data_IF_059636129879
#
_entry.id   IF_059636129879
#
_cell.length_a   1.000
_cell.length_b   1.000
_cell.length_c   1.000
_cell.angle_alpha   90.00
_cell.angle_beta   90.00
_cell.angle_gamma   90.00
#
_symmetry.space_group_name_H-M   'P 1'
#
loop_
_entity.id
_entity.type
_entity.pdbx_description
1 polymer ?
#
# COMPACT_ATOMS: atom_id res chain seq x y z
N UNK A 1 -15.86 23.65 -12.44
CA UNK A 1 -16.14 22.36 -12.61
C UNK A 1 -16.07 22.06 -10.85
N UNK A 2 -16.29 21.07 -10.48
CA UNK A 2 -15.55 20.47 -9.47
C UNK A 2 -14.75 19.23 -9.97
N UNK A 3 -13.46 19.89 -9.67
CA UNK A 3 -12.64 17.74 -9.88
C UNK A 3 -13.23 17.46 -9.06
N UNK A 4 -12.96 16.07 -9.20
CA UNK A 4 -13.03 14.86 -8.75
C UNK A 4 -12.00 14.74 -7.50
N UNK A 5 -12.13 14.00 -6.44
CA UNK A 5 -10.86 13.92 -5.46
C UNK A 5 -9.92 13.36 -6.09
N UNK A 6 -10.28 12.33 -6.83
CA UNK A 6 -9.19 11.05 -7.52
C UNK A 6 -8.68 11.76 -8.29
N UNK A 7 -8.90 13.01 -9.18
CA UNK A 7 -8.34 13.17 -9.99
C UNK A 7 -7.24 14.54 -9.77
N UNK A 8 -7.57 15.52 -8.88
CA UNK A 8 -6.83 15.98 -8.33
C UNK A 8 -5.39 15.36 -7.08
N UNK A 9 -5.92 14.08 -6.84
CA UNK A 9 -5.10 13.15 -6.18
C UNK A 9 -4.16 12.40 -7.36
N UNK A 10 -4.47 12.14 -8.05
CA UNK A 10 -3.43 11.36 -9.77
C UNK A 10 -2.83 12.93 -10.32
N UNK A 11 -3.39 14.07 -10.43
CA UNK A 11 -2.88 14.55 -10.73
C UNK A 11 -1.00 15.25 -9.82
N UNK A 12 -1.61 15.32 -8.47
CA UNK A 12 -0.66 15.25 -7.24
C UNK A 12 0.57 14.21 -7.42
N UNK A 13 0.35 12.93 -7.38
CA UNK A 13 0.77 11.89 -7.38
C UNK A 13 1.93 11.74 -8.30
N UNK A 14 1.52 12.03 -9.63
CA UNK A 14 2.28 12.08 -10.50
C UNK A 14 3.62 12.93 -10.30
N UNK A 15 3.59 13.59 -9.45
CA UNK A 15 4.68 14.81 -9.21
C UNK A 15 5.35 14.94 -8.02
N UNK A 16 4.69 13.93 -7.44
CA UNK A 16 5.32 13.73 -6.21
C UNK A 16 6.78 13.80 -6.26
N UNK A 17 8.04 14.58 -5.81
CA UNK A 17 9.60 13.81 -5.83
C UNK A 17 9.73 14.44 -4.40
N UNK A 18 9.09 14.58 -3.29
CA UNK A 18 9.39 14.74 -1.89
C UNK A 18 8.43 14.18 -0.51
N UNK A 19 9.08 13.44 0.24
CA UNK A 19 8.27 12.73 1.35
C UNK A 19 6.96 14.17 2.10
N UNK A 20 7.87 15.04 1.85
CA UNK A 20 6.86 16.42 2.26
C UNK A 20 5.94 16.48 1.73
N UNK A 21 5.41 16.13 0.74
CA UNK A 21 4.13 16.27 -0.39
C UNK A 21 3.18 15.40 0.03
N UNK A 22 3.74 14.01 0.58
CA UNK A 22 2.73 12.93 1.25
C UNK A 22 1.13 13.25 1.64
N UNK A 23 1.34 14.27 2.61
CA UNK A 23 -0.17 14.70 3.53
C UNK A 23 -1.09 15.48 2.23
N UNK A 24 -0.22 15.77 1.41
CA UNK A 24 -1.30 16.52 -0.03
C UNK A 24 -2.03 15.32 -0.49
N UNK A 25 -1.59 14.40 -0.73
CA UNK A 25 -2.56 12.92 -1.43
C UNK A 25 -3.13 12.50 -0.16
N UNK A 26 -2.69 12.20 1.16
CA UNK A 26 -3.67 11.93 2.36
C UNK A 26 -5.11 13.11 1.99
N UNK A 27 -4.70 14.05 2.37
CA UNK A 27 -5.84 15.03 1.75
C UNK A 27 -6.77 14.81 1.09
N UNK A 28 -6.51 14.50 -0.50
CA UNK A 28 -7.16 13.88 -1.28
C UNK A 28 -7.74 12.65 -0.81
N UNK A 29 -7.30 11.90 -0.34
CA UNK A 29 -8.09 10.55 0.03
C UNK A 29 -8.77 10.70 1.21
N UNK A 30 -9.29 11.25 2.63
CA UNK A 30 -9.84 11.90 3.02
C UNK A 30 -11.11 12.92 2.78
N UNK A 31 -10.85 13.32 1.38
CA UNK A 31 -11.97 14.01 0.98
C UNK A 31 -12.92 13.12 0.08
N UNK A 32 -11.98 12.09 -0.91
CA UNK A 32 -12.87 11.03 -1.09
C UNK A 32 -13.48 9.87 -0.27
N UNK A 33 -12.76 10.09 0.96
CA UNK A 33 -13.34 8.98 2.00
C UNK A 33 -14.77 10.03 2.08
N UNK A 34 -15.06 11.18 2.94
CA UNK A 34 -15.94 11.90 3.35
C UNK A 34 -17.32 12.28 2.25
N UNK A 35 -16.85 12.14 0.48
CA UNK A 35 -18.32 12.59 -0.12
C UNK A 35 -17.98 11.30 -0.52
N UNK A 36 -17.47 10.32 -0.71
CA UNK A 36 -17.36 9.11 -1.91
C UNK A 36 -16.91 8.06 -1.03
N UNK A 37 -17.02 7.90 -0.13
CA UNK A 37 -16.67 6.67 0.15
C UNK A 37 -16.64 5.42 0.13
N UNK A 38 -18.00 4.70 -0.24
CA UNK A 38 -18.54 3.52 -0.80
C UNK A 38 -18.14 3.81 -2.25
N UNK A 39 -17.78 4.55 -2.82
CA UNK A 39 -17.15 4.77 -4.42
C UNK A 39 -16.65 3.60 -5.50
N UNK A 40 -17.44 2.29 -5.34
CA UNK A 40 -16.65 1.45 -6.04
C UNK A 40 -16.15 2.23 -7.44
N UNK A 41 -14.79 1.61 -7.54
CA UNK A 41 -13.87 1.36 -8.67
C UNK A 41 -14.79 0.97 -10.26
N UNK A 42 -14.53 1.54 -10.61
CA UNK A 42 -15.36 1.56 -12.23
C UNK A 42 -14.39 1.65 -13.39
N UNK A 43 -14.89 1.60 -14.38
CA UNK A 43 -14.06 1.39 -15.54
C UNK A 43 -13.61 2.84 -15.86
N UNK A 44 -13.94 3.93 -15.69
CA UNK A 44 -13.66 5.14 -16.24
C UNK A 44 -12.65 5.42 -14.95
N UNK A 45 -13.01 5.52 -13.63
CA UNK A 45 -11.82 5.43 -12.51
C UNK A 45 -10.75 4.71 -12.92
N UNK A 46 -11.08 3.19 -13.24
CA UNK A 46 -9.85 2.22 -13.61
C UNK A 46 -8.61 2.98 -14.81
N UNK A 47 -9.34 3.09 -15.92
CA UNK A 47 -8.74 3.83 -17.15
C UNK A 47 -7.89 5.47 -16.97
N UNK A 48 -8.14 6.44 -15.87
CA UNK A 48 -7.71 7.06 -14.96
C UNK A 48 -6.38 7.48 -14.42
N UNK A 49 -6.76 5.80 -13.44
CA UNK A 49 -5.56 5.44 -13.03
C UNK A 49 -4.48 4.74 -13.89
N UNK A 50 -5.28 4.01 -14.34
CA UNK A 50 -4.06 3.35 -15.39
C UNK A 50 -3.09 4.50 -16.61
N UNK A 51 -3.85 5.31 -16.80
CA UNK A 51 -3.42 6.24 -17.66
C UNK A 51 -2.47 7.15 -16.80
N UNK A 52 -2.69 7.32 -15.34
CA UNK A 52 -1.64 8.51 -14.37
C UNK A 52 -0.35 7.26 -14.02
N UNK A 53 -0.30 6.27 -14.09
CA UNK A 53 0.18 5.24 -13.50
C UNK A 53 1.23 5.05 -14.71
N UNK A 54 0.63 4.84 -16.18
CA UNK A 54 1.65 4.67 -17.49
C UNK A 54 2.37 6.13 -17.92
N UNK A 55 2.15 7.51 -17.47
CA UNK A 55 2.79 8.58 -17.43
C UNK A 55 3.93 8.64 -16.11
N UNK A 56 3.92 8.43 -15.18
CA UNK A 56 4.63 7.89 -13.80
C UNK A 56 5.81 6.58 -14.05
N UNK A 57 5.83 6.11 -15.05
CA UNK A 57 6.56 4.42 -15.71
C UNK A 57 5.91 3.33 -14.36
N UNK A 58 5.14 3.43 -13.75
CA UNK A 58 4.58 2.71 -12.69
C UNK A 58 3.57 1.69 -13.06
N UNK A 59 3.10 1.35 -14.53
CA UNK A 59 2.44 0.48 -15.30
C UNK A 59 2.10 -0.98 -14.38
N UNK A 60 3.10 -1.30 -14.53
CA UNK A 60 3.65 -2.73 -14.17
C UNK A 60 3.54 -3.32 -12.61
N UNK A 61 3.80 -2.20 -12.12
CA UNK A 61 3.21 -2.32 -9.95
C UNK A 61 2.53 -2.00 -10.14
N UNK A 62 1.32 -0.88 -10.42
CA UNK A 62 0.18 -0.89 -10.75
C UNK A 62 -0.69 -2.02 -11.02
N UNK A 63 -0.10 -2.97 -11.54
CA UNK A 63 -1.40 -4.03 -12.34
C UNK A 63 -1.11 -5.37 -11.12
N UNK A 64 0.29 -5.32 -10.65
CA UNK A 64 0.28 -6.23 -9.39
C UNK A 64 -0.50 -5.97 -8.40
N UNK A 65 -0.07 -4.44 -7.87
CA UNK A 65 -1.46 -4.16 -7.02
C UNK A 65 -2.70 -4.59 -6.88
N UNK A 66 -3.43 -4.36 -8.71
CA UNK A 66 -4.82 -4.31 -9.15
C UNK A 66 -5.00 -5.71 -8.71
N UNK A 67 -4.39 -6.56 -9.08
CA UNK A 67 -4.40 -8.10 -9.23
C UNK A 67 -4.37 -8.72 -7.46
N UNK A 68 -3.82 -7.96 -7.15
CA UNK A 68 -3.32 -8.53 -5.54
C UNK A 68 -4.68 -8.31 -4.85
N UNK A 69 -5.10 -6.57 -5.41
CA UNK A 69 -6.58 -5.84 -4.45
C UNK A 69 -7.85 -6.76 -5.11
N UNK A 70 -7.61 -7.32 -6.33
CA UNK A 70 -8.93 -8.19 -6.95
C UNK A 70 -8.95 -9.82 -5.95
N UNK A 71 -7.35 -10.16 -5.62
CA UNK A 71 -7.11 -11.65 -5.15
C UNK A 71 -7.85 -11.46 -4.06
N UNK A 72 -7.52 -10.29 -3.05
CA UNK A 72 -7.83 -10.21 -1.73
C UNK A 72 -9.08 -9.74 -1.93
N UNK A 73 -9.88 -9.69 -2.69
CA UNK A 73 -11.21 -8.88 -2.46
C UNK A 73 -12.14 -9.82 -3.16
N UNK A 74 -11.79 -10.99 -3.59
CA UNK A 74 -12.89 -11.96 -3.68
C UNK A 74 -14.03 -12.45 -3.05
N UNK A 75 -15.05 -11.38 -3.53
CA UNK A 75 -16.72 -11.23 -3.25
C UNK A 75 -16.92 -9.71 -2.57
N UNK A 76 -15.51 -8.72 -2.63
CA UNK A 76 -16.43 -7.65 -2.51
C UNK A 76 -15.63 -6.55 -3.08
N UNK A 77 -16.29 -5.95 -3.56
CA UNK A 77 -16.12 -4.59 -4.78
C UNK A 77 -14.42 -3.30 -4.41
N UNK A 78 -13.90 -3.55 -4.96
CA UNK A 78 -12.90 -2.30 -5.22
C UNK A 78 -12.97 -1.01 -4.69
N UNK A 79 -13.23 -0.26 -3.91
CA UNK A 79 -13.12 1.45 -3.67
C UNK A 79 -12.38 2.10 -4.21
N UNK A 80 -12.60 3.34 -4.69
CA UNK A 80 -11.89 3.83 -5.53
C UNK A 80 -10.92 4.41 -4.38
N UNK A 81 -11.22 4.97 -2.62
CA UNK A 81 -10.46 5.14 -1.67
C UNK A 81 -9.36 3.80 -1.58
N UNK A 82 -9.99 2.63 -1.59
CA UNK A 82 -8.28 1.42 -1.18
C UNK A 82 -7.49 1.40 -2.47
N UNK A 83 -7.39 2.14 -3.90
CA UNK A 83 -6.40 2.27 -4.61
C UNK A 83 -5.92 3.60 -4.18
N UNK A 84 -6.66 4.33 -3.70
CA UNK A 84 -5.83 5.93 -3.31
C UNK A 84 -4.71 5.90 -2.00
N UNK A 85 -4.93 4.71 -1.29
CA UNK A 85 -4.39 4.67 -0.46
C UNK A 85 -3.82 3.36 -0.33
N UNK A 86 -3.81 2.65 -1.64
CA UNK A 86 -2.44 1.52 -2.25
C UNK A 86 -1.27 2.60 -2.65
N UNK A 87 -1.67 3.23 -3.40
CA UNK A 87 -0.75 4.73 -4.38
C UNK A 87 -0.07 5.70 -3.47
N UNK A 88 -0.85 6.19 -2.05
CA UNK A 88 -0.02 6.92 -1.05
C UNK A 88 0.58 5.80 -0.55
N UNK A 89 0.55 4.73 -0.32
CA UNK A 89 1.40 3.40 0.44
C UNK A 89 2.86 3.29 -0.45
N UNK A 90 2.36 3.34 -1.63
CA UNK A 90 3.56 3.11 -2.58
C UNK A 90 4.72 4.44 -2.88
N UNK A 91 3.92 5.37 -2.63
CA UNK A 91 4.84 6.80 -2.52
C UNK A 91 5.71 7.31 -1.50
N UNK A 92 5.07 6.28 -0.24
CA UNK A 92 4.97 6.57 1.15
C UNK A 92 6.50 5.44 1.21
N UNK A 93 6.31 4.40 0.22
CA UNK A 93 7.40 3.47 0.16
C UNK A 93 8.43 3.71 -0.36
N UNK A 94 8.46 4.04 -1.65
CA UNK A 94 9.85 4.90 -2.64
C UNK A 94 10.55 6.17 -1.74
N UNK A 95 9.33 6.64 -0.74
CA UNK A 95 10.48 7.98 -0.10
C UNK A 95 10.58 7.55 1.27
N UNK A 96 11.01 6.34 1.77
CA UNK A 96 11.08 5.54 2.86
C UNK A 96 10.07 5.87 4.31
N UNK A 97 9.18 6.35 4.22
CA UNK A 97 8.14 7.12 4.75
C UNK A 97 7.17 5.75 5.01
N UNK A 98 7.46 4.90 4.81
CA UNK A 98 6.38 3.47 5.61
C UNK A 98 5.72 3.78 6.60
N UNK A 99 6.12 4.24 7.87
CA UNK A 99 6.03 4.39 9.27
C UNK A 99 5.30 5.49 9.24
N UNK A 100 5.50 6.37 8.91
CA UNK A 100 4.53 7.62 8.30
C UNK A 100 3.25 7.42 7.93
N UNK A 101 3.12 6.34 7.11
CA UNK A 101 2.23 5.72 5.72
C UNK A 101 1.60 5.17 7.22
N UNK A 102 1.86 4.35 7.45
CA UNK A 102 0.68 3.37 8.69
C UNK A 102 0.19 4.14 9.87
N UNK A 103 1.09 5.10 10.35
CA UNK A 103 0.81 6.16 11.45
C UNK A 103 -1.00 6.51 10.93
N UNK A 104 -0.64 7.85 9.42
CA UNK A 104 -1.38 8.07 8.93
C UNK A 104 -2.76 7.57 8.58
N UNK A 105 -2.55 6.37 7.96
CA UNK A 105 -3.20 5.40 7.35
C UNK A 105 -4.07 4.47 8.08
N UNK A 106 -3.53 4.42 9.07
CA UNK A 106 -4.00 2.86 10.45
C UNK A 106 -5.45 2.27 10.02
N UNK A 107 -6.54 4.09 9.83
CA UNK A 107 -7.79 3.24 10.32
C UNK A 107 -8.26 2.69 8.37
N UNK A 108 -7.61 3.11 7.57
CA UNK A 108 -7.79 2.69 6.13
C UNK A 108 -7.19 1.36 5.88
N UNK A 109 -6.09 0.95 6.41
CA UNK A 109 -5.65 -0.49 6.62
C UNK A 109 -6.23 -1.25 7.88
N UNK A 110 -7.09 -1.04 8.73
CA UNK A 110 -7.86 -2.04 9.17
C UNK A 110 -8.79 -2.41 8.25
N UNK A 111 -9.99 -1.40 7.71
CA UNK A 111 -10.76 -1.53 6.67
C UNK A 111 -10.52 -2.41 5.52
N UNK A 112 -9.22 -1.74 5.07
CA UNK A 112 -8.71 -3.06 4.13
C UNK A 112 -8.63 -4.28 4.44
N UNK A 113 -8.09 -5.10 5.46
CA UNK A 113 -7.47 -6.10 6.24
C UNK A 113 -9.15 -6.67 6.86
N UNK A 114 -10.20 -5.84 7.09
CA UNK A 114 -11.40 -6.34 7.63
C UNK A 114 -12.31 -6.73 6.73
N UNK A 115 -12.40 -5.80 5.46
CA UNK A 115 -13.05 -6.54 3.86
C UNK A 115 -12.64 -7.85 3.60
N UNK A 116 -10.81 -7.98 3.72
CA UNK A 116 -10.49 -9.57 2.98
C UNK A 116 -10.39 -10.27 4.17
N UNK A 117 -10.44 -10.11 5.10
CA UNK A 117 -11.10 -11.22 6.32
C UNK A 117 -12.67 -11.55 6.14
N UNK A 118 -13.51 -10.67 5.59
CA UNK A 118 -15.02 -10.96 5.75
C UNK A 118 -15.42 -11.59 4.66
N UNK A 119 -13.99 -11.10 3.49
CA UNK A 119 -14.54 -11.98 2.04
C UNK A 119 -14.64 -13.64 1.98
N UNK A 120 -13.62 -13.94 2.93
CA UNK A 120 -13.61 -15.19 3.05
C UNK A 120 -14.49 -16.27 3.57
N UNK A 121 -15.26 -16.51 2.51
CA UNK A 121 -16.34 -17.17 3.15
C UNK A 121 -16.44 -18.71 3.46
N UNK A 122 -15.09 -19.17 3.40
CA UNK A 122 -14.57 -20.49 4.17
C UNK A 122 -14.55 -20.51 5.70
N UNK A 123 -14.20 -19.15 6.06
CA UNK A 123 -14.48 -18.87 7.53
C UNK A 123 -13.03 -19.55 8.23
N UNK A 124 -12.23 -19.79 7.43
CA UNK A 124 -11.16 -20.55 8.33
C UNK A 124 -9.48 -20.10 7.20
N UNK A 125 -9.44 -18.77 6.73
CA UNK A 125 -8.34 -17.89 6.07
C UNK A 125 -7.83 -17.36 6.88
N UNK A 126 -6.92 -17.62 7.29
CA UNK A 126 -5.66 -17.12 8.58
C UNK A 126 -5.48 -15.85 8.71
N UNK A 127 -5.16 -14.72 9.38
CA UNK A 127 -5.20 -13.63 9.41
C UNK A 127 -3.46 -13.50 9.02
N UNK A 128 -2.99 -14.40 9.16
CA UNK A 128 -1.58 -14.23 8.10
C UNK A 128 -1.59 -14.36 6.89
N UNK A 129 -2.80 -14.88 6.13
CA UNK A 129 -3.43 -14.67 4.91
C UNK A 129 -3.26 -13.42 4.29
N UNK A 130 -4.71 -12.82 5.41
CA UNK A 130 -4.91 -11.35 4.80
C UNK A 130 -3.51 -10.55 5.19
N UNK A 131 -3.10 -10.54 6.10
CA UNK A 131 -1.52 -9.79 6.32
C UNK A 131 -0.66 -9.43 5.26
N UNK A 132 -0.34 -11.19 4.48
CA UNK A 132 0.44 -11.31 3.38
C UNK A 132 0.13 -10.45 2.08
N UNK A 133 -1.60 -10.83 2.15
CA UNK A 133 -1.88 -9.86 0.96
C UNK A 133 -1.84 -8.64 1.32
N UNK A 134 -2.07 -8.19 2.58
CA UNK A 134 -2.31 -6.07 2.64
C UNK A 134 -0.22 -6.04 2.77
N UNK A 135 0.32 -6.43 2.77
CA UNK A 135 1.48 -6.30 2.75
C UNK A 135 2.00 -6.49 1.33
N UNK A 136 1.51 -7.12 0.45
CA UNK A 136 2.16 -7.43 -1.15
C UNK A 136 1.05 -6.46 -1.78
N UNK A 137 -0.12 -5.72 -1.01
CA UNK A 137 -0.59 -4.78 -1.56
C UNK A 137 -0.20 -3.29 -1.82
N UNK A 138 0.55 -3.02 -0.32
CA UNK A 138 0.96 -2.18 0.41
C UNK A 138 2.32 -1.61 0.08
N UNK A 139 3.20 -3.09 -0.04
CA UNK A 139 4.55 -2.81 0.02
C UNK A 139 5.10 -3.29 -1.88
N UNK A 140 4.66 -3.67 -2.01
CA UNK A 140 4.89 -4.75 -3.55
C UNK A 140 5.64 -4.18 -4.69
N UNK A 141 5.84 -2.90 -4.55
CA UNK A 141 6.60 -1.89 -5.87
C UNK A 141 8.00 -2.10 -6.23
N UNK A 142 8.45 -3.05 -5.78
CA UNK A 142 10.00 -4.03 -6.07
C UNK A 142 10.01 -5.12 -6.18
N UNK A 143 10.81 -5.84 -6.81
CA UNK A 143 11.29 -7.24 -6.38
C UNK A 143 11.87 -7.33 -5.26
N UNK A 144 12.93 -6.64 -4.92
CA UNK A 144 14.01 -6.62 -3.92
C UNK A 144 12.88 -5.81 -2.47
N UNK A 145 11.70 -5.47 -2.77
CA UNK A 145 10.90 -5.07 -1.35
C UNK A 145 10.04 -6.40 -1.42
N UNK A 146 9.92 -6.76 -2.16
CA UNK A 146 8.77 -7.90 -2.18
C UNK A 146 9.47 -9.39 -1.78
N UNK A 147 10.92 -9.14 -1.91
CA UNK A 147 11.78 -10.75 -1.21
C UNK A 147 12.03 -9.82 0.76
N UNK A 148 12.27 -9.06 0.83
CA UNK A 148 12.21 -8.51 1.85
C UNK A 148 10.55 -8.89 2.60
N UNK A 149 10.06 -8.27 1.76
CA UNK A 149 8.43 -8.89 2.63
C UNK A 149 7.91 -10.26 2.43
N UNK A 150 8.56 -10.87 1.83
CA UNK A 150 8.04 -12.51 1.57
C UNK A 150 9.25 -13.18 2.67
N UNK A 151 9.75 -12.86 2.65
CA UNK A 151 11.42 -13.39 4.30
C UNK A 151 10.12 -13.04 5.35
N UNK A 152 9.52 -11.65 5.43
CA UNK A 152 9.05 -11.00 7.07
C UNK A 152 7.66 -11.61 7.00
N UNK A 153 7.14 -11.68 5.88
CA UNK A 153 5.89 -13.00 5.62
C UNK A 153 5.75 -13.80 6.21
N UNK A 154 6.92 -14.91 5.92
CA UNK A 154 7.02 -15.93 6.37
C UNK A 154 7.20 -16.02 8.38
N UNK A 155 7.60 -15.11 8.48
CA UNK A 155 8.18 -14.92 10.00
C UNK A 155 6.70 -14.22 10.77
N UNK A 156 6.04 -13.58 9.80
CA UNK A 156 4.58 -12.57 10.47
C UNK A 156 3.21 -14.47 10.73
N UNK A 157 3.25 -15.13 9.45
CA UNK A 157 2.45 -15.99 9.33
C UNK A 157 1.88 -17.09 10.55
N UNK A 158 3.12 -16.87 11.06
CA UNK A 158 3.61 -17.78 12.57
C UNK A 158 2.27 -16.82 13.57
N UNK A 159 2.32 -15.81 13.69
CA UNK A 159 2.08 -14.56 14.82
C UNK A 159 0.91 -13.88 14.67
N UNK A 160 -0.01 -13.75 13.86
CA UNK A 160 -1.65 -13.25 13.89
C UNK A 160 -2.44 -13.77 14.12
N UNK A 161 -3.29 -13.48 15.20
CA UNK A 161 -4.46 -13.92 15.47
C UNK A 161 -5.52 -13.29 15.11
N UNK A 162 -5.63 -12.11 15.88
CA UNK A 162 -6.84 -10.95 15.23
C UNK A 162 -6.32 -9.71 14.08
N UNK A 163 -6.88 -8.86 14.18
CA UNK A 163 -6.70 -7.36 13.16
C UNK A 163 -5.63 -6.20 13.72
N UNK A 164 -5.55 -6.45 14.95
CA UNK A 164 -4.58 -5.52 15.67
C UNK A 164 -3.28 -5.99 15.79
N UNK A 165 -2.81 -7.19 15.96
CA UNK A 165 -2.03 -8.11 15.57
C UNK A 165 -1.46 -7.91 14.53
N UNK A 166 -2.38 -8.04 13.49
CA UNK A 166 -2.16 -7.93 11.75
C UNK A 166 -1.32 -6.55 11.73
N UNK A 167 -2.10 -5.79 12.20
CA UNK A 167 -1.73 -3.95 12.33
C UNK A 167 0.08 -4.28 12.97
N UNK A 168 -0.07 -4.64 13.95
CA UNK A 168 1.29 -4.89 14.83
C UNK A 168 2.36 -5.60 13.60
N UNK A 169 2.02 -6.40 13.36
CA UNK A 169 2.68 -6.74 12.24
C UNK A 169 3.37 -5.69 10.73
N UNK A 170 2.30 -5.21 10.08
CA UNK A 170 2.48 -4.45 9.52
C UNK A 170 3.57 -3.07 9.64
N UNK A 171 3.26 -2.51 11.22
CA UNK A 171 4.40 -1.87 11.54
C UNK A 171 5.92 -2.25 11.62
N UNK A 172 5.95 -3.62 11.79
CA UNK A 172 7.05 -4.18 11.62
C UNK A 172 7.97 -4.01 10.55
N UNK A 173 6.76 -4.53 9.50
CA UNK A 173 7.49 -4.45 8.06
C UNK A 173 7.97 -3.24 7.83
N UNK A 174 6.71 -1.93 7.80
CA UNK A 174 7.44 -0.62 7.58
C UNK A 174 8.86 -0.40 8.30
N UNK A 175 8.74 -0.65 9.34
CA UNK A 175 10.11 -0.27 10.43
C UNK A 175 11.25 -0.78 9.86
N UNK A 176 10.94 -2.07 9.20
CA UNK A 176 12.47 -2.75 8.21
C UNK A 176 12.71 -2.07 7.16
N UNK A 177 11.55 -1.55 6.48
CA UNK A 177 11.73 -1.21 5.28
C UNK A 177 12.52 0.24 5.09
N UNK A 178 12.09 1.11 6.18
CA UNK A 178 12.49 2.34 6.70
C UNK A 178 14.02 2.36 7.08
N UNK A 179 14.58 1.17 7.90
CA UNK A 179 15.96 0.71 8.34
C UNK A 179 16.51 0.94 7.15
N UNK A 180 16.10 -0.55 6.35
CA UNK A 180 17.07 -0.69 4.98
C UNK A 180 17.84 0.27 4.47
N UNK A 181 16.72 1.84 4.22
CA UNK A 181 17.47 2.64 3.78
C UNK A 181 18.49 3.57 4.39
N UNK A 182 19.08 3.09 5.85
CA UNK A 182 19.59 3.70 6.56
C UNK A 182 21.31 2.84 6.82
N UNK A 183 21.36 1.82 6.34
CA UNK A 183 22.75 0.67 6.44
C UNK A 183 23.56 1.71 5.00
N UNK A 184 24.77 2.07 5.98
CA UNK A 184 25.94 2.65 4.90
C UNK A 184 26.25 1.79 4.34
N UNK A 185 27.05 1.75 2.95
CA UNK A 185 27.43 0.76 2.24
C UNK A 185 28.61 0.55 3.48
N UNK A 186 29.08 -0.60 3.13
CA UNK A 186 30.42 -1.28 4.01
C UNK A 186 31.34 -0.56 3.16
N UNK A 187 32.12 0.33 3.79
CA UNK A 187 33.86 0.59 3.61
C UNK A 187 34.04 -0.52 3.59
N UNK A 188 34.73 -0.88 2.35
CA UNK A 188 36.15 -1.86 1.96
C UNK A 188 37.08 -1.53 3.11
N UNK A 189 37.44 -2.23 4.17
CA UNK A 189 38.85 -1.87 4.22
C UNK A 189 39.73 -2.26 3.58
N UNK A 190 40.54 -1.47 2.91
CA UNK A 190 41.79 -1.18 1.86
C UNK A 190 42.71 -1.18 2.86
N UNK A 191 42.97 -3.13 2.84
CA UNK A 191 43.96 -3.79 3.09
C UNK A 191 45.37 -2.98 2.76
N UNK A 192 46.04 -2.25 3.03
CA UNK A 192 47.50 -1.74 1.94
C UNK A 192 48.75 -2.26 3.52
N UNK A 193 49.13 -3.48 3.25
CA UNK A 193 50.65 -3.47 3.74
C UNK A 193 51.45 -3.72 2.61
#
# INVERSE_FOLDING_TARGET
MQHAPLDTFLSAWRRIDSPAELPLLLSCVADQESRFGDAVLGDEEARRVCGAARCKSEEWDLMRALFALQQGAAGAPVRVVDLMVVLLCWEATAAHSARWFLAACAPHVRRLLGRTLGADAAGGGHVAEAVVTAALLLFGCSDGLLYEADALLGEASVRCGDIDEALACLHKIADRLSGAAEAPGESSPAGGG
#
